data_IF_741322389217
#
_entry.id   IF_741322389217
#
_cell.length_a   1.000
_cell.length_b   1.000
_cell.length_c   1.000
_cell.angle_alpha   90.00
_cell.angle_beta   90.00
_cell.angle_gamma   90.00
#
_symmetry.space_group_name_H-M   'P 1'
#
loop_
_entity.id
_entity.type
_entity.pdbx_description
1 polymer ?
#
# COMPACT_ATOMS: atom_id res chain seq x y z
N UNK A 1 -20.38 -15.65 0.69
CA UNK A 1 -18.53 -14.96 1.29
C UNK A 1 -19.92 -13.99 2.55
N UNK A 2 -19.18 -13.99 3.74
CA UNK A 2 -19.96 -13.63 4.67
C UNK A 2 -19.27 -11.80 4.77
N UNK A 3 -20.14 -10.85 5.11
CA UNK A 3 -19.41 -9.67 5.11
C UNK A 3 -18.65 -9.61 6.66
N UNK A 4 -17.92 -8.55 6.48
CA UNK A 4 -16.68 -8.44 7.57
C UNK A 4 -16.68 -7.03 8.11
N UNK A 5 -16.32 -6.74 8.98
CA UNK A 5 -15.82 -5.16 9.69
C UNK A 5 -14.09 -5.19 8.92
N UNK A 6 -13.73 -3.87 9.13
CA UNK A 6 -12.47 -3.72 9.16
C UNK A 6 -11.87 -4.25 10.37
N UNK A 7 -11.81 -4.34 11.45
CA UNK A 7 -11.64 -4.56 12.51
C UNK A 7 -11.61 -6.13 12.64
N UNK A 8 -12.38 -6.83 12.42
CA UNK A 8 -12.28 -8.18 12.38
C UNK A 8 -11.52 -8.84 11.20
N UNK A 9 -11.06 -8.23 10.41
CA UNK A 9 -10.38 -8.04 8.83
C UNK A 9 -8.81 -7.97 10.09
N UNK A 10 -8.48 -7.33 10.41
CA UNK A 10 -7.62 -6.48 11.16
C UNK A 10 -6.78 -7.95 12.27
N UNK A 11 -7.93 -8.19 12.78
CA UNK A 11 -7.61 -8.99 13.89
C UNK A 11 -7.65 -10.78 13.05
N UNK A 12 -8.19 -11.00 12.00
CA UNK A 12 -7.71 -12.16 11.41
C UNK A 12 -6.77 -12.64 10.39
N UNK A 13 -5.79 -11.46 10.43
CA UNK A 13 -4.90 -11.14 10.03
C UNK A 13 -3.23 -10.59 11.29
N UNK A 14 -3.77 -10.19 12.35
CA UNK A 14 -2.82 -10.41 13.55
C UNK A 14 -2.97 -11.89 13.93
N UNK A 15 -3.88 -12.48 14.23
CA UNK A 15 -4.08 -14.02 13.88
C UNK A 15 -3.27 -14.45 13.06
N UNK A 16 -3.29 -14.53 11.91
CA UNK A 16 -2.41 -15.58 10.94
C UNK A 16 -1.29 -14.88 10.72
N UNK A 17 -0.99 -13.89 10.93
CA UNK A 17 0.44 -13.49 11.67
C UNK A 17 1.50 -14.13 12.56
N UNK A 18 0.51 -14.25 13.78
CA UNK A 18 1.62 -15.14 14.87
C UNK A 18 1.19 -16.71 14.72
N UNK A 19 0.52 -17.11 13.50
CA UNK A 19 0.66 -18.74 13.42
C UNK A 19 2.40 -18.72 12.54
N UNK A 20 2.12 -17.91 11.24
CA UNK A 20 3.20 -17.74 10.71
C UNK A 20 4.65 -17.46 11.75
N UNK A 21 4.49 -17.24 12.97
CA UNK A 21 5.99 -16.64 13.36
C UNK A 21 6.06 -15.41 12.52
N UNK A 22 5.90 -14.19 12.29
CA UNK A 22 5.70 -13.01 11.49
C UNK A 22 5.61 -11.84 12.60
N UNK A 23 6.76 -11.21 13.28
CA UNK A 23 6.68 -10.08 13.81
C UNK A 23 7.02 -8.86 13.00
N UNK A 24 6.83 -7.78 13.32
CA UNK A 24 7.30 -6.45 13.59
C UNK A 24 6.58 -6.44 11.94
N UNK A 25 7.29 -5.49 11.48
CA UNK A 25 6.97 -5.23 9.70
C UNK A 25 7.56 -5.14 8.65
N UNK A 26 8.71 -5.88 9.51
CA UNK A 26 9.78 -6.46 8.07
C UNK A 26 9.32 -7.56 6.92
N UNK A 27 8.02 -8.04 7.53
CA UNK A 27 7.24 -8.79 6.60
C UNK A 27 7.03 -8.49 5.35
N UNK A 28 6.22 -6.95 5.40
CA UNK A 28 6.04 -6.07 4.44
C UNK A 28 7.30 -5.49 3.42
N UNK A 29 7.15 -6.17 2.40
CA UNK A 29 8.30 -5.07 1.19
C UNK A 29 7.77 -4.32 1.34
N UNK A 30 9.35 -3.03 1.45
CA UNK A 30 9.45 -1.50 1.51
C UNK A 30 8.85 -1.39 0.14
N UNK A 31 8.23 -0.37 0.21
CA UNK A 31 7.55 0.49 -1.06
C UNK A 31 8.53 1.48 -1.77
N UNK A 32 9.62 0.54 -2.18
CA UNK A 32 10.96 1.23 -2.67
C UNK A 32 10.91 1.62 -4.80
N UNK A 33 9.59 1.27 -5.02
CA UNK A 33 9.71 1.72 -6.24
C UNK A 33 10.49 0.65 -7.08
N UNK A 34 11.52 -0.01 -6.76
CA UNK A 34 12.51 -0.87 -7.88
C UNK A 34 12.07 -1.37 -8.66
N UNK A 35 10.93 -2.27 -7.96
CA UNK A 35 10.45 -3.58 -9.11
C UNK A 35 9.19 -2.72 -10.39
N UNK A 36 9.03 -1.62 -10.07
CA UNK A 36 7.90 -0.89 -11.38
C UNK A 36 7.84 -0.95 -12.19
N UNK A 37 7.00 -1.21 -12.86
CA UNK A 37 7.00 -1.05 -14.83
C UNK A 37 7.31 0.24 -14.74
N UNK A 38 7.55 0.38 -15.81
CA UNK A 38 7.57 1.63 -16.95
C UNK A 38 6.11 2.91 -16.59
N UNK A 39 5.23 1.39 -17.09
CA UNK A 39 3.72 1.77 -17.17
C UNK A 39 3.35 2.17 -15.79
N UNK A 40 3.56 1.42 -14.58
CA UNK A 40 3.48 1.88 -13.35
C UNK A 40 3.48 3.46 -13.00
N UNK A 41 4.84 3.39 -13.21
CA UNK A 41 5.71 4.72 -12.95
C UNK A 41 4.91 5.86 -13.45
N UNK A 42 4.32 5.88 -14.90
CA UNK A 42 3.85 6.68 -15.71
C UNK A 42 2.54 7.01 -15.27
N UNK A 43 1.74 6.15 -14.48
CA UNK A 43 0.60 6.69 -13.87
C UNK A 43 0.73 7.26 -12.48
N UNK A 44 1.85 6.80 -11.83
CA UNK A 44 2.31 7.30 -10.54
C UNK A 44 2.29 8.96 -10.43
N UNK A 45 3.15 9.16 -11.80
CA UNK A 45 3.82 10.09 -12.11
C UNK A 45 2.23 11.42 -12.66
N UNK A 46 1.46 10.95 -13.58
CA UNK A 46 0.27 11.78 -13.94
C UNK A 46 -0.85 11.90 -12.66
N UNK A 47 -0.78 10.84 -12.15
CA UNK A 47 -1.81 11.09 -10.93
C UNK A 47 -1.22 12.68 -9.53
N UNK A 48 0.40 12.18 -9.43
CA UNK A 48 1.24 13.13 -8.69
C UNK A 48 0.86 14.42 -9.05
N UNK A 49 0.70 14.96 -11.00
CA UNK A 49 0.70 16.14 -11.62
C UNK A 49 -0.64 16.51 -11.61
N UNK A 50 -1.76 15.74 -11.88
CA UNK A 50 -2.79 16.12 -11.62
C UNK A 50 -3.51 16.91 -10.06
N UNK A 51 -3.51 15.80 -9.22
CA UNK A 51 -3.19 15.99 -7.74
C UNK A 51 -2.52 17.84 -7.83
N UNK A 52 -1.12 17.95 -8.01
CA UNK A 52 -0.89 19.57 -8.03
C UNK A 52 -1.07 20.36 -9.00
N UNK A 53 -1.93 19.95 -9.95
CA UNK A 53 -2.95 20.88 -10.73
C UNK A 53 -3.89 21.68 -9.69
N UNK A 54 -4.59 20.66 -8.82
CA UNK A 54 -5.47 20.66 -8.39
C UNK A 54 -5.09 21.64 -7.37
N UNK A 55 -4.19 22.23 -6.50
CA UNK A 55 -3.24 21.99 -5.63
C UNK A 55 -3.55 21.26 -4.18
N UNK A 56 -3.77 19.80 -4.64
CA UNK A 56 -3.68 18.88 -3.97
C UNK A 56 -2.63 17.94 -3.27
N UNK A 57 -2.29 17.53 -2.45
CA UNK A 57 -1.35 15.95 -2.58
C UNK A 57 -1.97 14.81 -2.75
N UNK A 58 -1.12 14.29 -3.49
CA UNK A 58 -1.78 12.74 -3.76
C UNK A 58 -1.82 11.96 -2.43
N UNK A 59 -3.11 11.23 -2.28
CA UNK A 59 -3.05 10.32 -0.84
C UNK A 59 -2.11 9.44 -0.74
N UNK A 60 -1.15 9.42 -1.38
CA UNK A 60 0.09 8.15 -1.33
C UNK A 60 1.38 8.69 -0.79
N UNK A 61 2.11 8.18 -0.91
CA UNK A 61 3.90 8.55 -1.03
C UNK A 61 4.56 7.52 -1.52
N UNK A 62 4.37 8.21 -2.92
CA UNK A 62 4.88 7.39 -4.56
C UNK A 62 6.71 7.88 -3.78
N UNK A 63 7.54 6.76 -4.27
CA UNK A 63 8.92 6.65 -4.46
C UNK A 63 8.85 6.26 -6.05
N UNK A 64 9.19 7.03 -6.75
CA UNK A 64 8.78 7.01 -8.20
C UNK A 64 10.29 6.23 -8.62
#
# INVERSE_FOLDING_TARGET
MRDITIEELAARIRQKRAELGLSGKGDVQPNSGRRRTQSKRNLLRNIAELAARDGREPPFKANY
#
